data_IF_813236652521
#
_entry.id   IF_813236652521
#
_cell.length_a   1.000
_cell.length_b   1.000
_cell.length_c   1.000
_cell.angle_alpha   90.00
_cell.angle_beta   90.00
_cell.angle_gamma   90.00
#
_symmetry.space_group_name_H-M   'P 1'
#
loop_
_entity.id
_entity.type
_entity.pdbx_description
1 polymer ?
#
# COMPACT_ATOMS: atom_id res chain seq x y z
N UNK A 1 2.99 10.12 -23.39
CA UNK A 1 3.29 10.62 -22.56
C UNK A 1 2.79 9.48 -21.24
N UNK A 2 1.88 8.82 -21.29
CA UNK A 2 1.54 7.92 -20.01
C UNK A 2 1.83 6.84 -20.12
N UNK A 3 2.29 5.99 -21.41
CA UNK A 3 3.51 4.88 -21.65
C UNK A 3 4.63 4.61 -21.14
N UNK A 4 5.10 6.13 -20.61
CA UNK A 4 6.10 6.34 -20.58
C UNK A 4 6.38 6.16 -19.04
N UNK A 5 5.55 6.33 -18.22
CA UNK A 5 5.56 6.26 -16.97
C UNK A 5 5.52 4.60 -16.97
N UNK A 6 4.23 4.29 -17.36
CA UNK A 6 4.42 2.70 -17.25
C UNK A 6 5.38 2.13 -17.37
N UNK A 7 6.12 2.34 -18.54
CA UNK A 7 7.56 1.44 -18.83
C UNK A 7 8.39 2.24 -17.80
N UNK A 8 8.69 3.05 -16.95
CA UNK A 8 9.49 3.45 -16.15
C UNK A 8 9.02 3.05 -14.98
N UNK A 9 8.56 2.32 -14.67
CA UNK A 9 6.93 1.97 -13.65
C UNK A 9 7.13 2.59 -12.48
N UNK A 10 6.89 4.30 -12.87
CA UNK A 10 7.12 5.79 -11.98
C UNK A 10 5.73 5.71 -11.37
N UNK A 11 5.69 6.31 -10.28
CA UNK A 11 4.62 6.64 -9.49
C UNK A 11 3.72 8.16 -10.04
N UNK A 12 2.62 8.23 -10.47
CA UNK A 12 2.22 9.58 -10.27
C UNK A 12 1.76 9.99 -9.51
N UNK A 13 1.46 11.00 -9.33
CA UNK A 13 0.82 11.56 -7.69
C UNK A 13 -0.28 12.59 -8.51
N UNK A 14 -1.04 12.69 -7.85
CA UNK A 14 -2.54 13.81 -7.87
C UNK A 14 -2.59 14.25 -6.82
N UNK A 15 -2.55 15.81 -6.72
CA UNK A 15 -2.53 16.01 -5.58
C UNK A 15 -4.02 17.28 -5.68
N UNK A 16 -4.76 17.40 -4.56
CA UNK A 16 -5.64 18.55 -4.42
C UNK A 16 -5.29 18.97 -3.23
N UNK A 17 -5.35 20.64 -3.28
CA UNK A 17 -5.02 21.68 -2.23
C UNK A 17 -5.98 21.38 -1.10
N UNK A 18 -7.04 21.19 -1.01
CA UNK A 18 -8.09 20.57 -0.07
C UNK A 18 -8.60 18.95 0.55
N UNK A 19 -8.15 18.21 -0.61
CA UNK A 19 -8.73 17.28 -0.51
C UNK A 19 -7.81 16.18 -0.15
N UNK A 20 -6.65 16.02 -0.09
CA UNK A 20 -5.19 15.43 -0.28
C UNK A 20 -4.74 15.10 -0.90
N UNK A 21 -3.95 13.91 -1.59
CA UNK A 21 -3.07 13.18 -2.23
C UNK A 21 -3.73 11.47 -2.75
N UNK A 22 -3.30 11.47 -3.47
CA UNK A 22 -3.70 9.89 -4.52
C UNK A 22 -2.27 9.48 -5.35
N UNK A 23 -1.91 8.85 -5.25
CA UNK A 23 -0.45 7.46 -5.54
C UNK A 23 -1.20 6.79 -6.46
N UNK A 24 -1.02 7.08 -8.11
CA UNK A 24 -0.45 5.87 -8.81
C UNK A 24 0.19 5.37 -8.96
N UNK A 25 0.10 4.01 -8.42
CA UNK A 25 1.38 3.23 -8.26
C UNK A 25 1.42 2.09 -9.55
N UNK A 26 2.24 2.27 -10.75
CA UNK A 26 2.50 0.91 -11.87
C UNK A 26 2.98 0.01 -11.38
N UNK A 27 3.87 -0.12 -9.83
CA UNK A 27 4.79 -0.97 -9.80
C UNK A 27 4.94 -1.33 -8.21
N UNK A 28 4.70 -2.45 -7.84
CA UNK A 28 4.74 -2.73 -5.83
C UNK A 28 5.86 -3.95 -6.06
N UNK A 29 6.38 -3.96 -4.61
CA UNK A 29 7.56 -4.60 -4.08
C UNK A 29 7.10 -6.47 -3.94
N UNK A 30 7.24 -7.13 -4.84
CA UNK A 30 6.90 -8.38 -4.63
C UNK A 30 5.87 -9.01 -5.06
N UNK A 31 5.17 -8.29 -5.57
CA UNK A 31 3.62 -8.77 -6.32
C UNK A 31 3.25 -8.50 -7.64
N UNK A 32 2.38 -8.40 -8.40
CA UNK A 32 1.62 -8.14 -9.71
C UNK A 32 0.23 -7.64 -9.42
N UNK A 33 0.04 -6.58 -9.63
CA UNK A 33 -1.49 -5.98 -9.48
C UNK A 33 -2.71 -6.88 -9.15
N UNK A 34 -2.81 -7.35 -10.27
CA UNK A 34 -3.97 -8.92 -10.53
C UNK A 34 -4.14 -10.04 -9.36
N UNK A 35 -2.19 -9.97 -8.34
CA UNK A 35 -2.14 -10.97 -7.52
C UNK A 35 -3.08 -10.61 -5.98
N UNK A 36 -2.28 -8.74 -5.98
CA UNK A 36 -3.71 -8.13 -5.08
C UNK A 36 -4.75 -8.13 -5.01
N UNK A 37 -5.22 -7.54 -6.27
CA UNK A 37 -6.76 -7.59 -6.76
C UNK A 37 -7.51 -8.79 -6.18
N UNK A 38 -7.20 -10.18 -6.58
CA UNK A 38 -7.95 -11.18 -6.71
C UNK A 38 -8.23 -12.20 -5.16
N UNK A 39 -7.19 -11.25 -4.21
CA UNK A 39 -7.54 -11.70 -3.21
C UNK A 39 -8.14 -10.81 -1.78
N UNK A 40 -8.30 -9.44 -2.63
CA UNK A 40 -9.05 -8.11 -1.95
C UNK A 40 -9.70 -8.49 -1.01
N UNK A 41 -9.60 -7.56 0.38
CA UNK A 41 -10.37 -7.39 1.28
C UNK A 41 -11.58 -5.79 0.96
N UNK A 42 -12.92 -6.23 1.29
CA UNK A 42 -13.88 -5.09 1.15
C UNK A 42 -13.58 -4.32 2.17
N UNK A 43 -13.92 -3.12 2.08
CA UNK A 43 -14.22 -2.02 3.34
C UNK A 43 -14.91 -1.50 2.96
N UNK A 44 -16.08 -0.48 3.85
CA UNK A 44 -16.76 -0.02 3.66
C UNK A 44 -16.36 1.42 4.28
N UNK A 45 -16.19 2.43 3.59
CA UNK A 45 -15.57 3.94 3.77
C UNK A 45 -16.34 5.13 3.58
N UNK A 46 -16.83 5.53 4.60
CA UNK A 46 -17.88 6.95 4.11
C UNK A 46 -19.12 6.79 2.89
N UNK A 47 -19.80 5.66 3.15
CA UNK A 47 -20.39 4.78 2.43
C UNK A 47 -20.47 4.72 0.79
N UNK A 48 -19.05 4.18 0.81
CA UNK A 48 -18.04 3.64 -0.49
C UNK A 48 -17.76 2.29 -0.62
N UNK A 49 -17.73 1.27 -1.35
CA UNK A 49 -17.00 -0.10 -0.89
C UNK A 49 -15.47 0.12 -1.42
N UNK A 50 -14.80 0.00 -0.78
CA UNK A 50 -13.09 0.00 -0.84
C UNK A 50 -12.46 -1.35 -1.02
N UNK A 51 -11.92 -1.57 -2.18
CA UNK A 51 -11.27 -2.98 -2.25
C UNK A 51 -9.51 -2.64 -1.66
N UNK A 52 -8.80 -3.49 -0.70
CA UNK A 52 -7.64 -3.02 -0.11
C UNK A 52 -7.14 -4.32 -0.26
N UNK A 53 -5.73 -4.39 -0.29
CA UNK A 53 -4.64 -5.75 -0.08
C UNK A 53 -4.78 -5.93 1.09
N UNK A 54 -4.77 -7.75 1.21
CA UNK A 54 -4.57 -8.32 2.33
C UNK A 54 -3.04 -7.69 2.99
N UNK A 55 -3.50 -7.14 4.29
CA UNK A 55 -2.42 -6.95 5.23
C UNK A 55 -1.34 -7.60 5.50
N UNK A 56 -0.97 -9.33 5.07
CA UNK A 56 0.42 -9.94 5.36
C UNK A 56 1.11 -9.25 4.21
N UNK A 57 0.20 -9.67 2.87
CA UNK A 57 0.66 -9.30 1.43
C UNK A 57 1.59 -7.36 1.55
N UNK A 58 0.48 -6.40 1.90
CA UNK A 58 1.09 -5.22 2.49
C UNK A 58 2.33 -5.36 3.32
N UNK A 59 2.61 -6.01 4.36
CA UNK A 59 3.92 -6.25 5.07
C UNK A 59 4.55 -7.13 4.30
N UNK A 60 4.52 -7.58 3.51
CA UNK A 60 5.50 -8.67 2.78
C UNK A 60 6.45 -7.71 1.80
N UNK A 61 5.56 -6.74 0.78
CA UNK A 61 5.75 -6.11 0.05
C UNK A 61 6.68 -4.33 1.20
N UNK A 62 6.61 -4.47 1.71
CA UNK A 62 7.09 -3.37 2.96
C UNK A 62 8.79 -4.09 3.04
N UNK A 63 8.70 -5.48 3.78
CA UNK A 63 9.58 -6.11 3.87
C UNK A 63 10.64 -5.77 2.33
N UNK A 64 10.15 -6.31 1.37
CA UNK A 64 10.46 -6.76 0.35
C UNK A 64 11.41 -5.36 -0.35
N UNK A 65 10.64 -4.42 -0.29
CA UNK A 65 11.18 -2.68 -0.66
C UNK A 65 12.37 -2.39 0.31
N UNK A 66 12.39 -2.50 1.81
CA UNK A 66 13.81 -2.38 1.95
C UNK A 66 13.34 -0.57 2.58
N UNK A 67 12.97 -0.38 2.07
CA UNK A 67 12.78 1.77 1.73
C UNK A 67 12.70 1.90 3.68
N UNK A 68 13.32 3.12 3.52
CA UNK A 68 13.64 3.33 5.01
C UNK A 68 12.88 3.67 5.62
N UNK A 69 11.53 4.58 5.29
CA UNK A 69 10.16 4.70 5.58
C UNK A 69 9.51 3.29 5.98
N UNK A 70 9.80 1.89 5.05
CA UNK A 70 8.93 0.92 5.59
C UNK A 70 9.89 0.31 6.32
N UNK A 71 11.21 0.52 6.62
CA UNK A 71 11.90 -0.25 7.66
C UNK A 71 11.39 0.38 8.82
N UNK A 72 11.24 1.58 8.91
CA UNK A 72 10.81 2.52 10.36
C UNK A 72 8.95 2.09 10.80
N UNK A 73 8.05 2.29 9.46
CA UNK A 73 6.75 1.84 9.82
C UNK A 73 6.69 0.33 10.62
N UNK A 74 7.89 -0.92 9.93
CA UNK A 74 7.50 -2.19 10.14
C UNK A 74 7.70 -2.44 11.72
N UNK A 75 8.56 -1.68 12.24
CA UNK A 75 9.41 -1.70 13.37
C UNK A 75 8.08 -1.21 14.51
N UNK A 76 7.59 0.04 13.92
CA UNK A 76 6.55 0.77 14.55
C UNK A 76 5.50 -0.25 14.98
N UNK A 77 5.02 -1.25 13.73
CA UNK A 77 4.00 -2.08 13.48
C UNK A 77 3.87 -2.80 14.72
N UNK A 78 4.78 -3.63 14.36
CA UNK A 78 5.10 -4.99 15.24
C UNK A 78 5.24 -4.32 16.47
N UNK A 79 6.12 -3.39 17.17
CA UNK A 79 5.75 -2.58 18.80
C UNK A 79 4.36 -2.99 19.20
N UNK A 80 3.41 -2.18 18.17
CA UNK A 80 1.58 -2.22 18.70
C UNK A 80 1.29 -3.35 18.86
N UNK A 81 1.56 -4.39 17.94
CA UNK A 81 1.01 -6.03 17.54
C UNK A 81 1.35 -6.60 19.61
N UNK A 82 2.67 -6.20 19.98
CA UNK A 82 3.38 -7.20 20.83
C UNK A 82 2.41 -6.34 22.40
N UNK A 83 1.74 -5.45 22.49
CA UNK A 83 0.92 -4.68 22.90
C UNK A 83 -0.39 -4.90 22.84
N UNK A 84 -1.38 -5.51 22.13
CA UNK A 84 -2.39 -5.93 22.20
C UNK A 84 -2.45 -7.25 22.34
N UNK A 85 -1.29 -7.97 22.41
CA UNK A 85 -1.31 -9.63 23.34
C UNK A 85 -0.72 -9.63 24.84
N UNK A 86 -0.75 -8.40 25.52
CA UNK A 86 -0.58 -8.27 26.90
C UNK A 86 -1.98 -7.79 27.67
N UNK A 87 -2.97 -7.51 26.67
CA UNK A 87 -4.33 -7.40 27.59
C UNK A 87 -5.02 -8.25 27.41
#
# INVERSE_FOLDING_TARGET
MLARVIANGACLTALHSEEGQIDLMTSIAGFRYADLASDATSFEVAGATVRVGRLEKLLSSKERSGRPKDREFLRAFAARGSEEELD
#
